data_IF_933433293380
#
_entry.id   IF_933433293380
#
_cell.length_a   1.000
_cell.length_b   1.000
_cell.length_c   1.000
_cell.angle_alpha   90.00
_cell.angle_beta   90.00
_cell.angle_gamma   90.00
#
_symmetry.space_group_name_H-M   'P 1'
#
loop_
_entity.id
_entity.type
_entity.pdbx_description
1 polymer ?
#
# COMPACT_ATOMS: atom_id res chain seq x y z
N UNK A 1 -14.42 -16.75 18.65
CA UNK A 1 -14.36 -17.93 19.69
C UNK A 1 -14.20 -17.61 21.53
N UNK A 2 -13.09 -17.20 22.06
CA UNK A 2 -12.96 -16.86 23.05
C UNK A 2 -14.01 -15.60 23.78
N UNK A 3 -14.00 -14.36 23.05
CA UNK A 3 -14.75 -13.27 23.34
C UNK A 3 -16.46 -13.91 23.06
N UNK A 4 -16.50 -14.59 22.46
CA UNK A 4 -18.15 -15.10 22.11
C UNK A 4 -18.97 -15.96 23.41
N UNK A 5 -17.61 -16.85 23.81
CA UNK A 5 -17.54 -17.43 25.04
C UNK A 5 -18.17 -15.98 26.76
N UNK A 6 -17.16 -15.50 26.68
CA UNK A 6 -17.42 -14.43 27.52
C UNK A 6 -18.80 -13.73 27.77
N UNK A 7 -19.80 -13.93 26.45
CA UNK A 7 -20.47 -13.05 26.35
C UNK A 7 -21.56 -14.21 26.58
N UNK A 8 -21.33 -15.54 26.15
CA UNK A 8 -22.75 -16.68 26.20
C UNK A 8 -22.37 -17.12 27.90
N UNK A 9 -21.17 -17.45 28.18
CA UNK A 9 -20.68 -18.00 29.51
C UNK A 9 -20.06 -16.69 30.78
N UNK A 10 -20.82 -15.65 31.03
CA UNK A 10 -19.45 -14.47 31.14
C UNK A 10 -19.42 -15.00 33.16
N UNK A 11 -19.70 -16.08 33.91
CA UNK A 11 -19.35 -16.50 35.12
C UNK A 11 -18.30 -17.95 34.71
N UNK A 12 -17.95 -17.77 33.57
CA UNK A 12 -16.81 -19.04 33.07
C UNK A 12 -15.38 -18.07 33.50
N UNK A 13 -14.41 -19.06 33.63
CA UNK A 13 -12.97 -18.73 33.45
C UNK A 13 -12.40 -19.28 32.09
N UNK A 14 -12.07 -18.22 32.05
CA UNK A 14 -11.73 -18.24 30.09
C UNK A 14 -10.12 -18.25 29.48
N UNK A 15 -9.51 -18.60 29.18
CA UNK A 15 -8.27 -18.50 28.86
C UNK A 15 -8.06 -17.35 27.88
N UNK A 16 -6.95 -16.87 27.55
CA UNK A 16 -6.60 -15.99 26.97
C UNK A 16 -6.53 -16.55 25.34
N UNK A 17 -7.39 -15.51 23.98
CA UNK A 17 -6.94 -16.28 22.83
C UNK A 17 -6.09 -16.93 22.32
N UNK A 18 -4.97 -16.36 22.66
CA UNK A 18 -3.66 -17.44 22.73
C UNK A 18 -3.46 -18.77 23.02
N UNK A 19 -3.57 -18.72 24.30
CA UNK A 19 -3.49 -19.90 24.95
C UNK A 19 -5.07 -21.26 24.26
N UNK A 20 -6.24 -20.24 24.00
CA UNK A 20 -7.37 -21.32 23.51
C UNK A 20 -6.96 -21.49 22.30
N UNK A 21 -6.05 -20.57 21.18
CA UNK A 21 -5.37 -20.84 20.00
C UNK A 21 -4.30 -22.25 20.12
N UNK A 22 -3.74 -22.31 21.17
CA UNK A 22 -2.56 -23.17 21.22
C UNK A 22 -2.91 -24.69 21.52
N UNK A 23 -4.45 -24.57 22.25
CA UNK A 23 -4.78 -25.78 22.83
C UNK A 23 -5.87 -26.31 21.58
N UNK A 24 -6.18 -25.64 20.54
CA UNK A 24 -6.85 -25.80 19.47
C UNK A 24 -5.97 -26.48 18.62
N UNK A 25 -5.07 -25.98 18.19
CA UNK A 25 -3.37 -26.68 17.37
C UNK A 25 -3.17 -27.38 17.82
N UNK A 26 -2.86 -27.93 19.41
CA UNK A 26 -2.35 -28.74 19.78
C UNK A 26 -3.38 -29.95 19.74
N UNK A 27 -5.01 -30.43 19.54
CA UNK A 27 -5.95 -30.89 19.70
C UNK A 27 -6.08 -31.28 17.99
N UNK A 28 -5.10 -30.11 17.14
CA UNK A 28 -5.92 -30.63 15.46
C UNK A 28 -6.28 -29.87 15.04
N UNK A 29 -7.84 -29.02 16.06
CA UNK A 29 -8.57 -28.53 15.08
C UNK A 29 -8.27 -27.22 14.80
N UNK A 30 -7.19 -26.51 14.49
CA UNK A 30 -6.72 -25.50 13.70
C UNK A 30 -5.68 -26.31 12.40
N UNK A 31 -7.25 -25.82 11.20
CA UNK A 31 -6.61 -25.61 9.90
C UNK A 31 -5.48 -24.82 9.64
N UNK A 32 -3.90 -25.62 9.86
CA UNK A 32 -2.90 -24.35 9.78
C UNK A 32 -2.98 -23.94 7.92
N UNK A 33 -2.77 -22.16 7.97
CA UNK A 33 -3.28 -22.18 6.82
C UNK A 33 -1.93 -21.69 5.77
N UNK A 34 -1.63 -22.78 4.80
CA UNK A 34 -0.24 -22.84 4.27
C UNK A 34 0.18 -21.36 3.75
N UNK A 35 1.36 -20.97 4.00
CA UNK A 35 1.54 -19.67 3.92
C UNK A 35 1.69 -19.58 2.41
N UNK A 36 1.15 -19.14 1.56
CA UNK A 36 1.62 -19.03 0.28
C UNK A 36 3.05 -18.59 0.29
N UNK A 37 4.12 -19.29 -0.61
CA UNK A 37 5.19 -18.59 -0.51
C UNK A 37 5.21 -17.54 -1.15
N UNK A 38 5.54 -16.90 -0.70
CA UNK A 38 5.67 -15.14 -1.86
C UNK A 38 7.18 -15.70 -2.33
N UNK A 39 6.80 -15.42 -4.10
CA UNK A 39 7.81 -15.39 -4.43
C UNK A 39 8.80 -14.25 -4.24
N UNK A 40 10.21 -14.14 -3.75
CA UNK A 40 10.88 -13.77 -3.76
C UNK A 40 11.08 -12.02 -4.48
N UNK A 41 10.91 -11.11 -3.62
CA UNK A 41 11.18 -10.03 -4.82
C UNK A 41 12.13 -9.88 -5.80
N UNK A 42 11.92 -9.87 -6.91
CA UNK A 42 13.17 -9.49 -8.00
C UNK A 42 13.80 -8.26 -6.75
N UNK A 43 15.35 -9.11 -6.64
CA UNK A 43 16.69 -8.21 -6.01
C UNK A 43 17.75 -7.49 -7.25
N UNK A 44 17.06 -6.91 -8.14
CA UNK A 44 18.36 -6.22 -8.62
C UNK A 44 18.27 -4.98 -8.21
N UNK A 45 20.03 -4.59 -8.28
CA UNK A 45 20.06 -2.95 -7.66
C UNK A 45 18.74 -2.15 -8.09
N UNK A 46 18.09 -1.01 -7.13
CA UNK A 46 17.39 0.03 -7.66
C UNK A 46 18.00 0.71 -8.91
N UNK A 47 17.15 1.21 -9.74
CA UNK A 47 17.55 1.94 -10.67
C UNK A 47 17.68 3.54 -10.12
N UNK A 48 18.97 4.25 -10.95
CA UNK A 48 19.26 5.26 -10.59
C UNK A 48 18.07 6.33 -10.91
N UNK A 49 18.43 7.22 -10.52
CA UNK A 49 16.54 8.45 -10.55
C UNK A 49 17.86 10.00 -10.78
N UNK A 50 18.47 9.99 -11.97
CA UNK A 50 19.07 11.17 -12.24
C UNK A 50 18.54 12.21 -12.75
N UNK A 51 17.60 11.74 -13.87
CA UNK A 51 16.57 12.97 -14.42
C UNK A 51 15.40 12.53 -14.24
N UNK A 52 14.68 13.61 -14.30
CA UNK A 52 13.53 13.37 -14.75
C UNK A 52 12.91 12.35 -15.26
N UNK A 53 11.34 11.85 -15.16
CA UNK A 53 10.91 10.76 -15.40
C UNK A 53 11.94 9.44 -14.99
N UNK A 54 13.21 9.09 -14.53
CA UNK A 54 13.34 8.56 -15.05
C UNK A 54 12.81 7.44 -13.64
N UNK A 55 12.52 7.47 -12.64
CA UNK A 55 12.25 6.52 -11.52
C UNK A 55 10.83 7.75 -10.83
N UNK A 56 9.54 6.98 -10.75
CA UNK A 56 8.61 7.28 -9.75
C UNK A 56 8.01 6.77 -9.12
N UNK A 57 8.15 7.00 -7.63
CA UNK A 57 7.87 6.61 -6.40
C UNK A 57 5.88 6.56 -6.10
N UNK A 58 5.16 5.37 -6.18
CA UNK A 58 3.97 5.84 -6.04
C UNK A 58 3.43 4.97 -4.73
N UNK A 59 3.06 5.14 -4.26
CA UNK A 59 2.03 4.87 -2.94
C UNK A 59 1.02 5.55 -2.61
N UNK A 60 0.17 4.06 -1.83
CA UNK A 60 -1.25 4.98 -0.85
C UNK A 60 -1.18 5.29 0.39
N UNK A 61 -1.11 6.39 0.52
CA UNK A 61 -1.11 6.71 2.20
C UNK A 61 -1.47 5.97 3.36
N UNK A 62 -2.58 5.00 2.95
CA UNK A 62 -3.48 4.64 4.10
C UNK A 62 -4.50 5.69 4.29
N UNK A 63 -5.30 4.95 4.77
CA UNK A 63 -6.44 5.95 5.33
C UNK A 63 -6.42 7.36 6.45
N UNK A 64 -7.14 7.96 6.09
CA UNK A 64 -7.40 9.06 7.55
C UNK A 64 -8.84 9.52 6.95
N UNK A 65 -9.35 10.89 8.31
CA UNK A 65 -10.61 10.87 8.07
C UNK A 65 -10.37 13.13 8.19
N UNK A 66 -11.05 12.94 6.93
CA UNK A 66 -11.72 14.27 7.22
C UNK A 66 -12.20 15.03 8.33
N UNK A 67 -12.11 16.67 8.87
CA UNK A 67 -13.12 17.26 9.71
C UNK A 67 -14.58 16.96 9.91
N UNK A 68 -15.14 16.28 8.61
CA UNK A 68 -16.45 16.19 8.01
C UNK A 68 -17.11 14.69 8.54
N UNK A 69 -15.80 13.77 8.76
CA UNK A 69 -15.57 12.71 9.11
C UNK A 69 -15.53 11.60 7.52
N UNK A 70 -15.43 12.09 6.12
CA UNK A 70 -15.58 11.64 5.05
C UNK A 70 -13.75 10.82 5.24
N UNK A 71 -14.02 9.30 4.92
CA UNK A 71 -12.60 8.33 4.54
C UNK A 71 -11.94 8.99 3.43
N UNK A 72 -10.87 9.39 3.88
CA UNK A 72 -9.56 9.43 2.19
C UNK A 72 -9.23 8.45 2.22
N UNK A 73 -8.46 8.34 0.92
CA UNK A 73 -6.78 7.21 0.94
C UNK A 73 -6.20 7.85 -0.35
N UNK A 74 -5.07 8.92 -0.27
CA UNK A 74 -4.79 9.56 -1.06
C UNK A 74 -3.10 8.57 -2.26
N UNK A 75 -3.99 8.58 -3.32
CA UNK A 75 -2.83 7.99 -4.04
C UNK A 75 -1.66 9.01 -4.36
N UNK A 76 -0.82 8.95 -4.16
CA UNK A 76 0.61 9.93 -4.46
C UNK A 76 1.73 9.56 -5.03
N UNK A 77 1.93 10.20 -6.08
CA UNK A 77 3.12 9.72 -7.13
C UNK A 77 3.99 11.17 -7.02
N UNK A 78 5.62 10.54 -6.78
CA UNK A 78 6.47 11.58 -6.73
C UNK A 78 7.48 11.03 -7.85
N UNK A 79 8.12 12.42 -8.30
CA UNK A 79 9.61 12.11 -8.98
C UNK A 79 10.53 11.73 -8.04
N UNK A 80 11.70 11.10 -8.43
CA UNK A 80 12.31 10.04 -7.71
C UNK A 80 13.87 11.27 -8.04
N UNK A 81 13.93 11.83 -8.66
CA UNK A 81 14.95 12.96 -9.18
C UNK A 81 14.90 14.14 -8.40
N UNK A 82 13.43 14.88 -9.17
CA UNK A 82 13.20 16.20 -8.76
C UNK A 82 12.79 16.48 -7.57
N UNK A 83 11.84 15.29 -6.54
CA UNK A 83 11.11 15.14 -5.68
C UNK A 83 9.96 16.28 -5.82
N UNK A 84 9.23 16.35 -7.03
CA UNK A 84 8.13 16.94 -7.61
C UNK A 84 6.81 16.28 -7.40
N UNK A 85 6.04 16.20 -6.48
CA UNK A 85 4.66 15.62 -6.37
C UNK A 85 3.78 15.81 -7.48
N UNK A 86 3.49 14.85 -8.38
CA UNK A 86 3.08 14.42 -9.85
C UNK A 86 1.44 14.14 -9.74
N UNK A 87 1.00 13.76 -8.54
CA UNK A 87 0.19 12.72 -7.93
C UNK A 87 -0.62 13.07 -6.50
N UNK A 88 -1.50 13.52 -5.87
CA UNK A 88 -1.96 13.49 -4.82
C UNK A 88 -3.32 13.98 -4.65
N UNK A 89 -3.87 12.27 -5.11
CA UNK A 89 -5.33 12.29 -5.28
C UNK A 89 -5.69 11.17 -4.36
N UNK A 90 -7.10 11.59 -3.98
CA UNK A 90 -7.78 11.05 -3.28
C UNK A 90 -8.66 10.10 -3.92
N UNK A 91 -8.58 8.52 -3.72
CA UNK A 91 -9.34 7.58 -4.08
C UNK A 91 -10.55 7.24 -3.32
N UNK A 92 -11.47 7.29 -3.70
CA UNK A 92 -12.91 6.60 -2.82
C UNK A 92 -13.00 5.29 -2.66
N UNK A 93 -12.05 4.12 -3.11
CA UNK A 93 -11.60 3.24 -2.74
C UNK A 93 -10.47 2.77 -3.41
N UNK A 94 -9.69 2.23 -2.73
CA UNK A 94 -8.02 1.63 -3.04
C UNK A 94 -8.29 0.90 -3.62
N UNK A 95 -8.95 0.74 -4.93
CA UNK A 95 -8.48 -0.36 -5.93
C UNK A 95 -8.04 0.04 -7.42
N UNK A 96 -8.01 -1.06 -8.17
CA UNK A 96 -6.87 -1.05 -9.55
C UNK A 96 -7.40 0.13 -10.36
N UNK A 97 -8.72 0.05 -10.52
CA UNK A 97 -9.75 1.08 -11.26
C UNK A 97 -9.27 2.35 -11.56
N UNK A 98 -9.63 2.72 -9.75
CA UNK A 98 -9.59 4.26 -9.79
C UNK A 98 -8.13 4.47 -10.09
N UNK A 99 -7.22 3.74 -8.95
CA UNK A 99 -5.36 4.10 -9.47
C UNK A 99 -5.25 4.08 -10.82
N UNK A 100 -5.46 2.84 -11.79
CA UNK A 100 -5.28 3.06 -13.33
C UNK A 100 -5.94 4.20 -13.93
N UNK A 101 -6.88 4.74 -13.32
CA UNK A 101 -7.68 6.42 -14.15
C UNK A 101 -6.96 7.46 -13.86
N UNK A 102 -6.47 7.29 -12.76
CA UNK A 102 -5.41 8.61 -12.09
C UNK A 102 -3.86 8.81 -12.39
N UNK A 103 -3.00 7.62 -12.60
CA UNK A 103 -2.35 7.38 -13.13
C UNK A 103 -1.93 7.62 -14.92
N UNK A 104 -3.42 7.24 -15.44
CA UNK A 104 -3.13 7.35 -16.75
C UNK A 104 -3.40 8.83 -17.13
N UNK A 105 -4.15 9.58 -16.57
CA UNK A 105 -4.14 11.17 -16.26
C UNK A 105 -2.73 11.95 -16.26
N UNK A 106 -2.02 11.58 -15.31
CA UNK A 106 -1.01 11.85 -14.67
C UNK A 106 0.43 11.33 -15.79
N UNK A 107 -0.08 10.37 -16.75
CA UNK A 107 1.09 9.75 -18.01
C UNK A 107 0.87 10.67 -18.59
N UNK A 108 -0.25 11.58 -19.11
CA UNK A 108 -0.54 11.96 -20.15
C UNK A 108 -0.24 13.97 -19.98
N UNK A 109 -0.08 14.18 -18.78
CA UNK A 109 0.19 15.05 -18.49
C UNK A 109 1.60 15.28 -18.31
N UNK A 110 2.67 14.05 -17.55
CA UNK A 110 3.93 14.60 -17.19
C UNK A 110 4.39 13.61 -18.34
N UNK A 111 4.66 12.74 -19.19
CA UNK A 111 4.99 11.60 -19.91
C UNK A 111 5.07 10.14 -18.88
N UNK A 112 5.73 9.52 -19.79
CA UNK A 112 5.46 7.90 -18.76
C UNK A 112 7.14 8.04 -18.41
N UNK A 113 7.44 7.57 -16.91
CA UNK A 113 8.56 7.00 -16.40
C UNK A 113 9.11 5.73 -16.94
N UNK A 114 10.38 5.83 -16.58
CA UNK A 114 11.38 4.79 -17.10
C UNK A 114 10.56 3.58 -16.10
N UNK A 115 10.96 3.77 -14.70
CA UNK A 115 10.64 2.60 -13.44
C UNK A 115 9.30 3.36 -12.53
N UNK A 116 8.57 2.51 -12.15
CA UNK A 116 7.46 3.07 -11.02
C UNK A 116 8.15 2.01 -10.07
N UNK A 117 8.28 2.64 -9.35
CA UNK A 117 8.86 1.47 -7.52
C UNK A 117 7.28 1.63 -6.68
N UNK A 118 6.88 1.03 -6.45
CA UNK A 118 6.13 0.32 -5.24
C UNK A 118 6.37 -0.04 -3.99
N UNK A 119 5.63 0.06 -3.12
CA UNK A 119 5.66 -1.03 -1.69
C UNK A 119 4.92 -2.55 -2.61
N UNK A 120 4.88 -3.36 -1.66
CA UNK A 120 3.77 -4.70 -2.16
C UNK A 120 2.53 -4.52 -1.80
N UNK A 121 2.42 -3.79 -1.05
CA UNK A 121 0.62 -3.72 -0.94
C UNK A 121 -0.06 -3.18 -2.05
N UNK A 122 -1.77 -4.00 -1.83
CA UNK A 122 -3.17 -3.47 -3.08
C UNK A 122 -2.59 -2.20 -3.11
N UNK A 123 -2.66 -1.69 -4.10
CA UNK A 123 -3.42 -2.50 -5.64
C UNK A 123 -1.97 -2.75 -6.26
N UNK A 124 -1.01 -2.21 -5.92
CA UNK A 124 0.50 -2.49 -7.00
C UNK A 124 0.67 -4.28 -6.91
N UNK A 125 0.83 -4.75 -5.38
CA UNK A 125 1.37 -6.08 -5.40
C UNK A 125 0.38 -7.06 -5.25
N UNK A 126 0.65 -8.47 -6.12
CA UNK A 126 -0.14 -9.21 -6.41
C UNK A 126 0.35 -10.68 -5.70
N UNK A 127 -0.32 -11.24 -4.83
CA UNK A 127 0.20 -12.94 -4.74
C UNK A 127 0.21 -14.30 -5.69
N UNK A 128 -0.14 -13.38 -6.91
CA UNK A 128 -0.09 -14.12 -8.85
C UNK A 128 1.04 -14.78 -9.09
N UNK A 129 1.18 -15.77 -10.09
CA UNK A 129 2.60 -15.98 -10.93
C UNK A 129 2.95 -14.32 -10.80
N UNK A 130 4.54 -14.69 -10.91
CA UNK A 130 5.42 -13.36 -11.16
C UNK A 130 5.33 -12.47 -10.21
N UNK A 131 4.33 -12.68 -9.22
CA UNK A 131 3.55 -11.22 -7.96
C UNK A 131 3.36 -10.25 -9.12
N UNK A 132 3.27 -10.30 -10.17
CA UNK A 132 2.61 -8.90 -10.94
C UNK A 132 1.09 -8.73 -10.74
N UNK A 133 0.99 -7.57 -10.48
CA UNK A 133 -0.75 -6.63 -10.72
C UNK A 133 -1.00 -6.74 -11.73
N UNK A 134 -2.14 -6.77 -12.14
CA UNK A 134 -2.35 -6.26 -12.97
C UNK A 134 -2.40 -4.41 -13.90
N UNK A 135 -2.05 -3.50 -12.70
CA UNK A 135 -1.29 -2.47 -13.01
C UNK A 135 0.07 -2.59 -13.45
N UNK A 136 0.64 -3.45 -12.86
CA UNK A 136 1.80 -3.63 -12.98
C UNK A 136 2.34 -4.42 -14.52
N UNK A 137 0.73 -5.03 -14.88
CA UNK A 137 1.24 -5.70 -16.17
C UNK A 137 1.14 -4.76 -17.50
N UNK A 138 -0.21 -3.80 -17.07
CA UNK A 138 -0.39 -2.57 -17.81
C UNK A 138 0.97 -1.77 -17.94
N UNK A 139 1.85 -1.43 -16.97
CA UNK A 139 3.18 -0.77 -16.65
C UNK A 139 4.07 -0.93 -18.10
N UNK A 140 4.24 -2.61 -17.70
CA UNK A 140 5.07 -3.14 -18.75
C UNK A 140 4.49 -3.06 -20.40
N UNK A 141 3.63 -3.10 -20.61
CA UNK A 141 2.86 -3.02 -22.03
C UNK A 141 3.23 -1.85 -22.29
N UNK A 142 3.52 -0.47 -21.75
CA UNK A 142 3.51 0.90 -21.71
C UNK A 142 5.48 1.01 -21.35
N UNK A 143 5.91 0.45 -21.89
CA UNK A 143 7.47 0.23 -21.52
C UNK A 143 7.99 0.67 -20.46
N UNK A 144 7.55 0.73 -19.28
CA UNK A 144 7.61 0.95 -17.80
C UNK A 144 8.31 -0.42 -17.08
N UNK A 145 9.43 -0.15 -16.19
CA UNK A 145 9.41 -1.22 -15.69
C UNK A 145 9.16 -1.09 -14.32
N UNK A 146 8.09 -1.93 -13.43
CA UNK A 146 7.73 -2.36 -12.23
C UNK A 146 9.08 -2.32 -11.27
N UNK A 147 9.15 -1.74 -10.31
CA UNK A 147 9.88 -2.25 -9.00
C UNK A 147 9.29 -1.97 -7.97
N UNK A 148 9.83 -3.02 -6.71
CA UNK A 148 9.25 -3.61 -5.73
C UNK A 148 10.25 -3.21 -4.52
N UNK A 149 9.85 -2.16 -3.54
CA UNK A 149 10.89 -2.46 -2.32
C UNK A 149 10.79 -3.82 -1.78
N UNK A 150 12.19 -3.92 -0.96
CA UNK A 150 12.07 -5.48 -0.40
C UNK A 150 11.06 -5.47 0.57
N UNK A 151 10.23 -6.55 1.04
CA UNK A 151 9.59 -6.39 2.34
C UNK A 151 10.94 -6.36 3.74
N UNK A 152 10.57 -5.60 4.86
CA UNK A 152 10.90 -5.41 5.69
C UNK A 152 12.10 -4.23 5.46
N UNK A 153 12.29 -3.57 4.42
CA UNK A 153 13.02 -2.40 4.24
C UNK A 153 12.15 -0.82 3.66
N UNK A 154 12.15 -0.04 4.58
CA UNK A 154 10.54 0.67 4.22
C UNK A 154 11.48 2.09 4.42
N UNK A 155 12.93 2.40 4.54
CA UNK A 155 14.07 2.93 4.22
C UNK A 155 14.24 3.13 2.77
N UNK A 156 13.74 2.49 1.99
CA UNK A 156 14.14 2.17 0.08
C UNK A 156 12.76 2.81 -0.36
N UNK A 157 11.61 3.46 0.93
CA UNK A 157 10.44 4.19 0.73
C UNK A 157 10.55 5.87 1.03
N UNK A 158 11.65 6.16 1.99
CA UNK A 158 11.41 6.93 2.74
C UNK A 158 11.26 8.47 2.22
N UNK A 159 11.46 8.39 1.07
CA UNK A 159 11.07 9.89 0.47
C UNK A 159 9.97 10.74 0.68
N UNK A 160 8.52 8.91 0.45
CA UNK A 160 7.85 9.43 0.27
C UNK A 160 6.95 9.13 1.75
N UNK A 161 7.80 8.32 2.53
CA UNK A 161 6.88 8.54 4.27
C UNK A 161 7.51 10.19 4.42
N UNK A 162 8.37 10.89 4.40
CA UNK A 162 8.87 12.25 4.62
C UNK A 162 7.38 12.91 3.98
N UNK A 163 7.19 12.92 2.75
CA UNK A 163 5.87 13.51 1.78
C UNK A 163 4.55 12.99 2.69
N UNK A 164 4.53 11.98 3.28
CA UNK A 164 3.35 11.58 3.91
C UNK A 164 3.07 11.93 5.16
N UNK A 165 4.86 12.16 5.79
CA UNK A 165 4.39 12.56 7.46
C UNK A 165 4.31 14.56 7.21
N UNK A 166 4.74 15.14 5.67
CA UNK A 166 3.99 16.22 6.02
C UNK A 166 2.63 16.48 5.49
N UNK A 167 2.43 15.85 4.15
CA UNK A 167 0.72 16.07 4.20
C UNK A 167 -0.05 15.43 5.52
N UNK A 168 0.20 14.47 6.28
CA UNK A 168 -0.55 14.29 7.41
C UNK A 168 -0.70 15.74 8.55
N UNK A 169 0.75 16.05 8.39
CA UNK A 169 0.64 17.48 9.20
C UNK A 169 -0.09 18.85 8.64
N UNK A 170 0.23 18.61 7.35
CA UNK A 170 -1.30 19.72 7.28
C UNK A 170 -2.69 19.65 6.69
N UNK A 171 -2.33 18.18 7.00
CA UNK A 171 -4.27 17.90 6.01
C UNK A 171 -5.25 17.20 6.93
N UNK A 172 -4.18 15.98 8.00
CA UNK A 172 -4.85 15.26 8.76
C UNK A 172 -4.80 15.44 10.33
N UNK A 173 -3.87 16.58 10.57
CA UNK A 173 -3.96 16.82 12.20
C UNK A 173 -3.16 18.58 12.15
N UNK A 174 -4.43 19.42 12.88
CA UNK A 174 -5.68 18.92 12.90
C UNK A 174 -6.27 18.82 11.21
N UNK A 175 -7.64 18.09 11.28
CA UNK A 175 -8.43 17.84 10.19
C UNK A 175 -8.83 18.87 9.91
N UNK A 176 -8.57 19.02 7.91
CA UNK A 176 -9.35 19.93 7.26
C UNK A 176 -10.87 19.60 7.35
N UNK A 177 -11.71 20.81 7.35
CA UNK A 177 -13.18 21.14 7.43
C UNK A 177 -13.90 20.14 6.57
N UNK A 178 -13.17 19.90 5.41
CA UNK A 178 -13.68 19.51 4.04
C UNK A 178 -12.46 18.91 2.98
N UNK A 179 -13.22 17.70 2.24
CA UNK A 179 -12.15 17.36 1.20
C UNK A 179 -11.64 18.30 0.16
N UNK A 180 -12.12 19.54 0.23
CA UNK A 180 -11.62 20.24 -0.85
C UNK A 180 -10.51 21.07 -0.15
N UNK A 181 -9.08 20.71 -1.09
CA UNK A 181 -7.65 21.28 -0.99
C UNK A 181 -6.87 21.00 -0.12
#
# INVERSE_FOLDING_TARGET
>A
MVAWLRTAEPEGSWPAPSTAGDVLDRAGLVRRRKRRRHAAPWSEPFAAAECPNDVWFIDLKGWFRTGDGTRIDPLTAQDAATCYLLVCDELQRPNRREAHRVLERTFREYGLPRVIRTDNGPPFGSVGLGSLSQLAIWWVKLGIVPERIEPGHPEQNGRLERLHRTLKAETASPPRATRRR
#
